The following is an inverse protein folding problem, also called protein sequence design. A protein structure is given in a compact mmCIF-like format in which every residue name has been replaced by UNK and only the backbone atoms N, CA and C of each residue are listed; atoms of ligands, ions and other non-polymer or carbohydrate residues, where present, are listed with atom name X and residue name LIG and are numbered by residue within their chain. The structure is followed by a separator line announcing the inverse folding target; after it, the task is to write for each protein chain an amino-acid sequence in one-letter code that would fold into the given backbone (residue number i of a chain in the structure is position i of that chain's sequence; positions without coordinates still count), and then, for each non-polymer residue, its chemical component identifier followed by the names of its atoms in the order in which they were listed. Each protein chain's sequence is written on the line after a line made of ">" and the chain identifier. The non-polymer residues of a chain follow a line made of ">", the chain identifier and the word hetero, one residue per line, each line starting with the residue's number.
data_IF_899684329760
#
_entry.id   IF_899684329760
#
_cell.length_a   1.000
_cell.length_b   1.000
_cell.length_c   1.000
_cell.angle_alpha   90.00
_cell.angle_beta   90.00
_cell.angle_gamma   90.00
#
_symmetry.space_group_name_H-M   'P 1'
#
loop_
_entity.id
_entity.type
_entity.pdbx_description
1 polymer ?
#
# COMPACT_ATOMS: atom_id res chain seq x y z
N UNK A 1 -9.78 -8.74 -2.41
CA UNK A 1 -9.16 -8.81 -1.88
C UNK A 1 -7.64 -9.67 -2.57
N UNK A 2 -6.30 -9.17 -2.67
CA UNK A 2 -5.52 -10.34 -2.99
C UNK A 2 -4.98 -11.02 -2.03
N UNK A 3 -5.82 -11.60 -1.85
CA UNK A 3 -5.29 -12.95 -0.89
C UNK A 3 -4.08 -13.67 -1.54
N UNK A 4 -3.42 -13.01 -1.16
CA UNK A 4 -1.59 -13.73 -1.41
C UNK A 4 -1.35 -15.26 -0.60
N UNK A 5 -1.35 -16.06 -0.57
CA UNK A 5 -0.97 -17.47 -0.32
C UNK A 5 0.30 -16.56 0.01
N UNK A 6 1.31 -17.00 1.67
CA UNK A 6 2.96 -16.92 1.49
C UNK A 6 3.89 -16.96 0.24
N UNK A 7 3.28 -18.17 -0.45
CA UNK A 7 3.87 -18.14 -1.55
C UNK A 7 4.31 -17.43 -2.59
N UNK A 8 2.96 -16.45 -2.94
CA UNK A 8 2.64 -15.93 -3.73
C UNK A 8 3.13 -14.03 -3.52
N UNK A 9 3.24 -14.23 -1.93
CA UNK A 9 4.08 -12.81 -1.50
C UNK A 9 5.48 -12.94 -1.29
N UNK A 10 6.25 -14.21 -1.76
CA UNK A 10 7.34 -14.09 -1.61
C UNK A 10 7.93 -13.94 -3.02
N UNK A 11 7.08 -14.45 -4.04
CA UNK A 11 7.51 -14.01 -5.51
C UNK A 11 7.09 -12.60 -5.75
N UNK A 12 6.14 -11.80 -5.37
CA UNK A 12 5.29 -10.46 -5.37
C UNK A 12 6.63 -9.50 -4.66
N UNK A 13 7.68 -10.06 -3.61
CA UNK A 13 8.78 -9.68 -3.14
C UNK A 13 9.84 -9.72 -3.90
N UNK A 14 10.20 -10.75 -4.75
CA UNK A 14 11.05 -11.27 -5.81
C UNK A 14 11.04 -10.06 -7.18
N UNK A 15 10.00 -9.86 -7.51
CA UNK A 15 9.62 -8.92 -8.62
C UNK A 15 9.73 -7.46 -8.35
N UNK A 16 9.24 -7.32 -7.34
CA UNK A 16 9.49 -5.74 -6.51
C UNK A 16 11.07 -5.81 -6.23
N UNK A 17 11.55 -6.60 -5.77
CA UNK A 17 13.48 -6.09 -5.67
C UNK A 17 13.67 -6.28 -6.94
N UNK A 18 13.48 -6.89 -8.04
CA UNK A 18 13.93 -7.31 -9.57
C UNK A 18 13.20 -5.55 -10.45
N UNK A 19 12.40 -4.89 -9.51
CA UNK A 19 11.89 -3.89 -10.07
C UNK A 19 10.97 -3.90 -11.49
N UNK A 20 10.89 -5.25 -11.35
CA UNK A 20 10.10 -4.91 -12.35
C UNK A 20 7.96 -5.33 -11.65
N UNK A 21 8.09 -5.06 -10.54
CA UNK A 21 6.79 -4.38 -10.05
C UNK A 21 7.32 -2.94 -9.03
N UNK A 22 6.47 -1.76 -9.51
CA UNK A 22 7.16 -1.02 -8.94
C UNK A 22 5.70 -0.42 -8.17
N UNK A 23 5.44 -0.11 -6.62
CA UNK A 23 4.55 -0.08 -5.87
C UNK A 23 4.56 1.67 -5.89
N UNK A 24 3.76 1.97 -6.54
CA UNK A 24 3.04 3.27 -6.31
C UNK A 24 2.57 3.98 -5.19
N UNK A 25 3.80 4.41 -4.34
CA UNK A 25 3.20 5.16 -2.91
C UNK A 25 2.45 7.00 -3.17
N UNK A 26 1.16 7.00 -2.78
CA UNK A 26 1.12 8.05 -3.64
C UNK A 26 0.52 9.23 -2.47
N UNK A 27 0.41 8.59 -0.99
CA UNK A 27 0.14 9.32 -0.24
C UNK A 27 0.77 8.77 1.56
N UNK A 28 1.55 9.60 2.14
CA UNK A 28 2.04 9.13 3.58
C UNK A 28 0.94 9.89 4.45
N UNK A 29 0.52 9.16 5.76
CA UNK A 29 0.08 9.79 6.87
C UNK A 29 0.81 9.72 7.81
N UNK A 30 0.70 10.75 8.99
CA UNK A 30 1.38 9.97 10.27
C UNK A 30 0.70 8.65 10.91
N UNK A 31 1.44 8.35 11.96
CA UNK A 31 0.18 7.68 13.06
C UNK A 31 -1.52 8.17 13.44
N UNK A 32 -0.93 9.59 13.88
CA UNK A 32 -2.14 10.68 14.23
C UNK A 32 -3.03 10.61 13.22
N UNK A 33 -2.71 10.49 12.07
CA UNK A 33 -4.03 10.81 11.05
C UNK A 33 -3.98 9.90 10.47
N UNK A 34 -4.24 8.62 11.11
CA UNK A 34 -4.40 7.04 10.81
C UNK A 34 -6.59 6.94 10.22
N UNK A 35 -7.00 7.96 11.01
CA UNK A 35 -8.62 8.36 10.97
C UNK A 35 -8.25 8.99 9.47
N UNK A 36 -7.68 9.91 9.19
CA UNK A 36 -8.18 10.62 7.98
C UNK A 36 -7.86 9.71 6.53
N UNK A 37 -6.56 9.33 6.85
CA UNK A 37 -6.15 8.11 6.06
C UNK A 37 -7.66 7.42 5.52
N UNK A 38 -8.38 6.74 6.64
CA UNK A 38 -9.46 5.80 5.95
C UNK A 38 -10.72 6.81 5.54
N UNK A 39 -10.99 7.99 6.45
CA UNK A 39 -12.15 8.95 5.18
C UNK A 39 -11.71 9.27 4.13
N UNK A 40 -10.16 9.43 3.82
CA UNK A 40 -9.74 9.83 2.38
C UNK A 40 -10.07 8.69 1.69
N UNK A 41 -9.81 6.92 2.17
CA UNK A 41 -9.93 6.11 1.15
C UNK A 41 -11.27 5.92 1.07
N UNK A 42 -12.12 5.67 1.88
CA UNK A 42 -13.71 5.82 1.53
C UNK A 42 -13.90 7.08 0.78
N UNK A 43 -13.66 8.48 0.52
CA UNK A 43 -14.00 9.07 -0.21
C UNK A 43 -13.62 9.02 -1.63
N UNK A 44 -12.69 8.12 -2.54
CA UNK A 44 -12.12 7.89 -2.61
C UNK A 44 -10.76 8.89 -3.48
N UNK A 45 -10.63 9.31 -2.53
CA UNK A 45 -9.11 10.38 -2.82
C UNK A 45 -7.73 9.85 -2.85
N UNK A 46 -7.16 8.59 -2.56
CA UNK A 46 -6.19 7.57 -2.70
C UNK A 46 -6.51 6.99 -4.04
N UNK A 47 -5.47 7.77 -4.74
CA UNK A 47 -4.92 6.53 -5.58
C UNK A 47 -3.59 5.65 -5.29
N UNK A 48 -3.76 4.59 -6.31
CA UNK A 48 -3.06 3.47 -5.77
C UNK A 48 -2.85 3.48 -3.87
N UNK A 49 -1.28 3.42 -3.54
CA UNK A 49 -1.21 3.08 -1.84
C UNK A 49 -0.68 4.22 -0.86
N UNK A 50 -1.76 4.30 -0.01
CA UNK A 50 -1.57 4.98 1.00
C UNK A 50 -0.53 4.32 2.48
N UNK A 51 0.45 5.14 2.62
CA UNK A 51 0.64 3.98 4.05
C UNK A 51 1.04 4.74 5.22
N UNK A 52 0.53 4.20 6.32
CA UNK A 52 1.07 5.18 8.04
C UNK A 52 2.07 4.47 8.09
N UNK A 53 2.87 6.11 8.64
CA UNK A 53 3.94 6.10 9.08
C UNK A 53 4.27 6.28 10.71
N UNK A 54 4.58 5.28 11.61
CA UNK A 54 4.90 5.84 12.90
C UNK A 54 5.91 6.81 13.05
#
# INVERSE_FOLDING_TARGET
>A
AYTGNYADMVELLDLARKGTINPMISKRYSLDAANTALEDLKARKIVGRAVINP
#
